data_IF_526136618011
#
_entry.id   IF_526136618011
#
_cell.length_a   1.000
_cell.length_b   1.000
_cell.length_c   1.000
_cell.angle_alpha   90.00
_cell.angle_beta   90.00
_cell.angle_gamma   90.00
#
_symmetry.space_group_name_H-M   'P 1'
#
loop_
_entity.id
_entity.type
_entity.pdbx_description
1 polymer ?
#
# COMPACT_ATOMS: atom_id res chain seq x y z
N UNK A 1 -15.39 10.58 -4.36
CA UNK A 1 -15.31 11.14 -5.93
C UNK A 1 -16.01 12.65 -6.01
N UNK A 2 -16.63 12.94 -5.42
CA UNK A 2 -17.14 13.88 -5.25
C UNK A 2 -16.22 15.47 -5.04
N UNK A 3 -14.84 15.20 -4.80
CA UNK A 3 -13.88 16.00 -4.64
C UNK A 3 -12.76 16.37 -6.18
N UNK A 4 -13.12 15.49 -6.83
CA UNK A 4 -12.56 16.10 -7.93
C UNK A 4 -13.85 16.27 -9.27
N UNK A 5 -14.52 16.78 -8.71
CA UNK A 5 -15.56 17.17 -10.17
C UNK A 5 -15.83 17.89 -10.68
N UNK A 6 -15.12 18.06 -12.07
CA UNK A 6 -14.86 18.98 -13.10
C UNK A 6 -13.26 19.48 -13.00
N UNK A 7 -12.85 17.79 -13.03
CA UNK A 7 -11.26 18.07 -13.37
C UNK A 7 -10.85 17.22 -14.51
N UNK A 8 -10.74 17.84 -15.84
CA UNK A 8 -10.72 17.33 -16.92
C UNK A 8 -8.82 17.09 -17.31
N UNK A 9 -8.43 15.61 -16.90
CA UNK A 9 -6.80 15.32 -17.11
C UNK A 9 -6.61 15.47 -18.31
N UNK A 10 -5.69 16.04 -19.28
CA UNK A 10 -4.88 16.21 -20.34
C UNK A 10 -3.71 15.05 -20.24
N UNK A 11 -2.56 15.43 -19.50
CA UNK A 11 -1.57 14.36 -19.22
C UNK A 11 -0.94 14.54 -18.14
N UNK A 12 -0.26 13.78 -18.09
CA UNK A 12 0.82 13.90 -16.40
C UNK A 12 2.66 13.48 -16.92
N UNK A 13 3.42 14.05 -15.78
CA UNK A 13 4.34 14.08 -15.95
C UNK A 13 5.16 14.35 -14.33
N UNK A 14 6.45 13.62 -14.30
CA UNK A 14 7.13 13.82 -13.26
C UNK A 14 6.21 13.87 -11.60
N UNK A 15 5.94 14.92 -10.78
CA UNK A 15 5.45 15.26 -9.77
C UNK A 15 3.70 15.50 -10.35
N UNK A 16 3.61 15.62 -11.18
CA UNK A 16 2.55 16.77 -11.38
C UNK A 16 1.63 15.69 -12.75
N UNK A 17 0.13 16.51 -12.35
CA UNK A 17 -1.22 16.12 -13.50
C UNK A 17 -1.05 17.64 -14.63
N UNK A 18 -1.84 18.04 -15.53
CA UNK A 18 -2.30 19.13 -16.44
C UNK A 18 -3.77 18.36 -16.85
N UNK A 19 -3.99 19.66 -16.62
CA UNK A 19 -5.52 19.79 -17.03
C UNK A 19 -6.01 20.58 -18.39
N UNK A 20 -6.88 20.06 -18.77
CA UNK A 20 -7.37 20.83 -20.48
C UNK A 20 -7.70 22.38 -20.15
N UNK A 21 -7.97 22.59 -18.95
CA UNK A 21 -8.12 23.93 -18.82
C UNK A 21 -6.50 24.55 -18.37
N UNK A 22 -5.11 23.88 -18.58
CA UNK A 22 -4.42 24.73 -18.38
C UNK A 22 -3.74 24.40 -16.94
N UNK A 23 -4.45 24.11 -15.73
CA UNK A 23 -4.27 23.91 -14.48
C UNK A 23 -2.57 22.79 -14.36
N UNK A 24 -1.85 23.17 -13.44
CA UNK A 24 -1.03 22.03 -12.71
C UNK A 24 -1.06 21.63 -11.84
N UNK A 25 -1.92 20.37 -11.02
CA UNK A 25 -1.86 19.81 -10.46
C UNK A 25 -0.92 19.33 -9.14
N UNK A 26 -0.58 19.46 -8.53
CA UNK A 26 1.10 18.47 -7.58
C UNK A 26 -0.02 17.09 -6.97
N UNK A 27 0.74 16.43 -7.61
CA UNK A 27 0.37 14.87 -6.97
C UNK A 27 0.59 14.38 -5.75
N UNK A 28 0.25 14.45 -4.74
CA UNK A 28 0.86 14.12 -3.68
C UNK A 28 -0.01 12.36 -3.15
N UNK A 29 -0.33 11.92 -3.78
CA UNK A 29 -1.23 10.58 -4.27
C UNK A 29 -0.48 9.58 -4.13
N UNK A 30 0.21 10.01 -5.46
CA UNK A 30 1.29 8.96 -6.43
C UNK A 30 0.32 7.55 -6.85
N UNK A 31 -0.92 7.72 -6.50
CA UNK A 31 -1.45 6.54 -7.50
C UNK A 31 -1.54 5.74 -6.97
N UNK A 32 -2.06 6.06 -5.23
CA UNK A 32 -1.49 4.57 -3.78
C UNK A 32 -0.23 3.84 -4.32
N UNK A 33 1.02 4.57 -4.06
CA UNK A 33 1.97 4.08 -4.17
C UNK A 33 3.08 3.26 -5.57
N UNK A 34 1.62 3.33 -6.65
CA UNK A 34 1.91 3.16 -7.74
C UNK A 34 3.21 3.95 -8.73
N UNK A 35 3.15 4.88 -8.39
CA UNK A 35 4.00 5.74 -9.28
C UNK A 35 5.14 6.71 -8.14
N UNK A 36 5.87 5.66 -7.74
CA UNK A 36 7.10 6.17 -7.07
C UNK A 36 8.41 6.58 -7.68
N UNK A 37 8.40 6.58 -9.22
CA UNK A 37 9.07 7.24 -9.92
C UNK A 37 8.28 8.47 -10.40
N UNK A 38 7.09 8.98 -10.11
CA UNK A 38 6.44 9.58 -11.10
C UNK A 38 5.56 9.43 -12.13
N UNK A 39 4.77 10.16 -12.56
CA UNK A 39 4.30 10.00 -13.72
C UNK A 39 4.98 10.15 -15.58
N UNK A 40 4.89 9.00 -15.77
CA UNK A 40 5.30 9.04 -17.29
C UNK A 40 7.29 9.06 -17.35
N UNK A 41 7.84 8.54 -16.11
CA UNK A 41 9.10 8.73 -15.87
C UNK A 41 9.96 8.29 -17.41
N UNK A 42 10.87 9.31 -17.83
CA UNK A 42 11.28 9.15 -19.15
C UNK A 42 11.75 8.09 -19.45
N UNK A 43 12.82 7.08 -19.15
CA UNK A 43 13.92 5.95 -18.81
C UNK A 43 12.36 4.36 -18.83
N UNK A 44 11.46 4.96 -18.14
CA UNK A 44 10.57 3.57 -18.49
C UNK A 44 9.38 3.93 -19.66
N UNK A 45 9.49 5.25 -20.14
CA UNK A 45 8.85 5.44 -21.48
C UNK A 45 9.69 5.06 -22.68
N UNK A 46 11.01 5.31 -22.53
CA UNK A 46 11.81 4.72 -23.55
C UNK A 46 11.97 2.82 -23.63
N UNK A 47 12.18 2.43 -22.54
CA UNK A 47 11.81 1.08 -22.15
C UNK A 47 10.74 0.52 -23.13
N UNK A 48 9.65 1.09 -22.72
CA UNK A 48 8.02 0.23 -23.26
C UNK A 48 8.34 0.42 -25.20
N UNK A 49 8.68 1.87 -25.54
CA UNK A 49 9.36 2.26 -26.86
C UNK A 49 10.24 1.34 -27.67
N UNK A 50 11.15 0.86 -26.69
CA UNK A 50 12.42 -0.04 -27.61
C UNK A 50 12.22 -1.19 -27.44
N UNK A 51 10.88 -1.58 -26.62
CA UNK A 51 10.52 -2.85 -25.92
C UNK A 51 9.76 -3.69 -27.80
N UNK A 52 8.90 -2.32 -27.96
CA UNK A 52 8.03 -2.57 -29.23
C UNK A 52 8.69 -2.23 -30.27
N UNK A 53 9.60 -1.24 -30.67
CA UNK A 53 10.46 -1.31 -31.92
C UNK A 53 11.14 -2.40 -32.08
N UNK A 54 11.54 -3.17 -31.24
CA UNK A 54 12.27 -4.49 -31.33
C UNK A 54 11.46 -5.45 -31.99
N UNK A 55 10.10 -5.41 -32.02
CA UNK A 55 9.03 -6.89 -32.07
C UNK A 55 9.54 -7.76 -31.14
N UNK A 56 9.52 -7.40 -29.80
CA UNK A 56 10.09 -8.72 -28.95
C UNK A 56 8.65 -9.65 -28.42
N UNK A 57 8.98 -10.79 -28.04
CA UNK A 57 8.19 -11.31 -27.75
C UNK A 57 7.29 -11.36 -26.95
N UNK A 58 6.26 -11.27 -26.52
CA UNK A 58 5.40 -11.02 -25.39
C UNK A 58 5.06 -12.14 -24.48
N UNK A 59 4.22 -13.38 -24.86
CA UNK A 59 3.83 -14.71 -24.55
C UNK A 59 5.39 -15.41 -24.41
N UNK A 60 5.55 -16.08 -23.15
CA UNK A 60 6.85 -16.79 -23.27
C UNK A 60 6.48 -18.14 -23.03
N UNK A 61 5.25 -18.50 -22.51
CA UNK A 61 4.81 -19.89 -21.89
C UNK A 61 5.53 -21.29 -22.14
N UNK A 62 6.13 -21.22 -23.57
CA UNK A 62 6.40 -22.54 -24.08
C UNK A 62 7.97 -22.11 -24.55
N UNK A 63 8.52 -21.32 -24.27
CA UNK A 63 10.35 -20.39 -24.06
C UNK A 63 10.99 -19.92 -23.06
N UNK A 64 12.02 -20.01 -23.22
CA UNK A 64 12.87 -19.43 -21.69
C UNK A 64 12.79 -17.96 -22.32
N UNK A 65 11.96 -17.34 -21.10
CA UNK A 65 11.97 -15.22 -21.29
C UNK A 65 13.17 -15.23 -20.59
N UNK A 66 13.99 -14.30 -21.38
CA UNK A 66 14.97 -13.78 -20.39
C UNK A 66 14.67 -12.26 -19.42
N UNK A 67 13.86 -12.21 -19.96
CA UNK A 67 13.23 -10.70 -19.49
C UNK A 67 12.84 -11.47 -17.79
N UNK A 68 11.76 -12.30 -18.09
CA UNK A 68 11.24 -13.14 -16.82
C UNK A 68 12.00 -13.45 -15.56
N UNK A 69 13.38 -14.27 -16.45
CA UNK A 69 14.48 -14.58 -15.57
C UNK A 69 15.33 -13.39 -15.48
N UNK A 70 15.51 -12.28 -15.75
CA UNK A 70 15.85 -11.02 -15.58
C UNK A 70 15.22 -10.32 -14.33
N UNK A 71 14.18 -10.06 -14.66
CA UNK A 71 13.27 -9.69 -13.59
C UNK A 71 13.49 -10.04 -12.21
N UNK A 72 13.24 -11.71 -12.18
CA UNK A 72 13.28 -12.21 -10.79
C UNK A 72 14.47 -12.42 -9.87
N UNK A 73 15.67 -12.56 -11.04
CA UNK A 73 17.11 -12.12 -10.59
C UNK A 73 17.27 -10.77 -9.77
N UNK A 74 16.30 -9.36 -10.73
CA UNK A 74 16.77 -7.61 -10.19
C UNK A 74 15.85 -7.93 -8.89
N UNK A 75 14.64 -8.84 -8.55
CA UNK A 75 13.62 -8.44 -7.30
C UNK A 75 14.33 -9.23 -6.55
N UNK A 76 14.89 -10.49 -6.70
CA UNK A 76 15.76 -11.60 -5.52
C UNK A 76 17.02 -10.54 -4.94
N UNK A 77 17.96 -9.69 -5.75
CA UNK A 77 18.94 -9.12 -5.83
C UNK A 77 19.16 -8.10 -4.73
N UNK A 78 17.37 -7.02 -5.04
CA UNK A 78 17.13 -6.17 -3.79
C UNK A 78 16.57 -6.71 -2.76
N UNK A 79 16.14 -7.74 -2.69
CA UNK A 79 15.45 -8.59 -1.21
C UNK A 79 16.89 -8.85 -0.12
N UNK A 80 16.56 -8.85 0.62
CA UNK A 80 17.88 -9.29 1.91
C UNK A 80 17.01 -10.45 2.07
N UNK A 81 18.15 -11.14 2.78
CA UNK A 81 18.40 -12.52 3.36
C UNK A 81 18.63 -13.87 2.01
N UNK A 82 17.41 -14.84 2.03
CA UNK A 82 17.29 -15.73 1.20
C UNK A 82 16.11 -16.18 0.92
N UNK A 83 15.51 -14.56 0.31
CA UNK A 83 14.09 -14.57 -0.41
C UNK A 83 14.62 -14.55 -1.86
N UNK A 84 15.02 -15.75 -2.80
CA UNK A 84 15.38 -15.75 -3.44
C UNK A 84 14.80 -16.28 -4.97
N UNK A 85 13.40 -16.68 -4.53
CA UNK A 85 12.30 -17.21 -5.72
C UNK A 85 11.30 -16.56 -5.97
N UNK A 86 11.30 -15.70 -6.39
CA UNK A 86 10.07 -15.19 -7.01
C UNK A 86 9.37 -15.75 -8.53
N UNK A 87 8.01 -15.42 -7.81
CA UNK A 87 6.60 -15.83 -8.88
C UNK A 87 6.04 -14.71 -9.55
N UNK A 88 6.56 -14.48 -10.43
CA UNK A 88 5.49 -13.22 -11.35
C UNK A 88 3.97 -13.42 -11.39
N UNK A 89 3.28 -12.07 -11.05
CA UNK A 89 1.87 -12.28 -11.88
C UNK A 89 1.39 -10.79 -11.67
N UNK A 90 -0.20 -10.42 -12.00
CA UNK A 90 -0.21 -9.68 -12.59
C UNK A 90 -0.87 -8.41 -11.52
N UNK A 91 -1.02 -8.12 -10.05
CA UNK A 91 -1.50 -7.83 -9.55
C UNK A 91 -1.09 -7.93 -7.88
N UNK A 92 -1.19 -6.81 -6.86
CA UNK A 92 -1.50 -7.68 -5.84
C UNK A 92 -1.85 -8.70 -5.10
N UNK A 93 -2.98 -8.51 -5.14
CA UNK A 93 -4.23 -9.79 -4.94
C UNK A 93 -3.80 -10.78 -5.73
N UNK A 94 -3.21 -11.38 -6.71
CA UNK A 94 -2.62 -12.43 -6.91
C UNK A 94 -1.39 -13.15 -6.19
N UNK A 95 -0.34 -11.58 -6.06
CA UNK A 95 0.53 -12.11 -5.39
C UNK A 95 0.28 -12.53 -3.75
N UNK A 96 -0.62 -12.01 -2.98
CA UNK A 96 -0.90 -13.04 -2.17
C UNK A 96 -1.66 -13.81 -2.57
N UNK A 97 -2.56 -14.10 -3.04
CA UNK A 97 -3.27 -15.40 -3.26
C UNK A 97 -2.39 -16.70 -3.76
N UNK A 98 -1.12 -16.61 -4.68
CA UNK A 98 0.13 -17.01 -4.80
C UNK A 98 1.20 -17.11 -3.53
N UNK A 99 1.06 -16.22 -2.90
CA UNK A 99 1.55 -16.55 -1.04
C UNK A 99 1.02 -17.51 -0.06
N UNK A 100 -0.11 -17.43 -0.31
CA UNK A 100 -1.26 -18.20 0.36
C UNK A 100 -1.18 -20.24 -0.01
N UNK A 101 -1.56 -20.20 -1.27
CA UNK A 101 -1.06 -21.22 -1.65
C UNK A 101 0.17 -22.05 -1.71
N UNK A 102 1.52 -21.13 -1.87
CA UNK A 102 2.66 -22.01 -1.57
C UNK A 102 2.50 -22.10 -0.23
N UNK A 103 2.22 -21.52 0.77
CA UNK A 103 2.03 -21.59 2.06
C UNK A 103 1.62 -22.87 2.61
N UNK A 104 0.22 -22.95 2.37
CA UNK A 104 -0.75 -24.29 2.13
C UNK A 104 0.20 -25.28 1.64
N UNK A 105 0.84 -25.33 0.18
CA UNK A 105 1.47 -26.42 -0.36
C UNK A 105 2.46 -27.08 0.86
N UNK A 106 3.21 -25.89 1.26
CA UNK A 106 3.92 -25.88 2.24
C UNK A 106 4.45 -27.00 3.11
N UNK A 107 2.93 -26.56 3.99
CA UNK A 107 2.56 -26.92 5.02
C UNK A 107 2.12 -28.25 4.98
N UNK A 108 1.09 -28.68 3.62
CA UNK A 108 0.53 -29.96 3.79
C UNK A 108 -0.65 -29.87 4.50
N UNK A 109 -1.23 -31.13 4.18
CA UNK A 109 -2.50 -31.26 4.41
C UNK A 109 -3.25 -31.38 5.92
N UNK A 110 -1.91 -31.15 6.92
CA UNK A 110 -2.06 -31.00 8.20
C UNK A 110 -2.71 -30.27 8.75
N UNK A 111 -2.32 -28.77 8.29
CA UNK A 111 -2.66 -27.55 9.10
C UNK A 111 -4.01 -26.89 7.60
N UNK A 112 -4.41 -25.77 8.44
CA UNK A 112 -5.80 -25.68 7.82
C UNK A 112 -6.31 -24.00 7.50
N UNK A 113 -5.55 -23.06 8.83
CA UNK A 113 -6.34 -22.12 9.18
C UNK A 113 -4.83 -20.96 8.68
N UNK A 114 -5.23 -20.04 8.81
CA UNK A 114 -4.92 -18.99 8.43
C UNK A 114 -4.87 -17.61 9.49
N UNK A 115 -3.59 -16.70 10.00
CA UNK A 115 -3.81 -15.58 11.01
C UNK A 115 -3.96 -14.26 10.19
N UNK A 116 -4.65 -13.38 10.05
CA UNK A 116 -4.17 -11.86 9.89
C UNK A 116 -4.93 -11.11 10.73
N UNK A 117 -4.40 -9.38 10.64
CA UNK A 117 -4.63 -8.18 11.39
C UNK A 117 -6.06 -7.89 11.28
N UNK A 118 -6.76 -7.67 12.24
CA UNK A 118 -7.84 -6.63 12.32
C UNK A 118 -7.49 -5.34 11.28
N UNK A 119 -6.88 -4.93 11.41
CA UNK A 119 -6.29 -3.66 10.31
C UNK A 119 -6.01 -4.25 9.29
N UNK A 120 -6.46 -4.55 7.68
CA UNK A 120 -5.40 -5.02 6.84
C UNK A 120 -6.38 -4.82 5.53
N UNK A 121 -5.56 -5.12 4.98
CA UNK A 121 -6.25 -5.00 3.33
C UNK A 121 -5.11 -6.01 2.30
N UNK A 122 -5.82 -6.94 2.03
CA UNK A 122 -4.53 -7.67 1.01
C UNK A 122 -4.98 -7.79 -0.52
N UNK A 123 -6.33 -7.44 -0.21
CA UNK A 123 -7.16 -7.65 -2.23
C UNK A 123 -8.68 -8.04 -2.31
N UNK A 124 -9.05 -7.82 -3.00
CA UNK A 124 -10.04 -8.12 -3.13
C UNK A 124 -10.87 -9.96 -3.86
N UNK A 125 -9.95 -10.25 -4.45
CA UNK A 125 -10.34 -11.95 -4.34
C UNK A 125 -10.61 -12.18 -3.48
N UNK A 126 -11.31 -13.64 -3.64
CA UNK A 126 -11.99 -14.42 -2.35
C UNK A 126 -10.94 -14.50 -1.06
N UNK A 127 -9.82 -15.12 -1.34
CA UNK A 127 -8.98 -15.46 -0.17
C UNK A 127 -8.38 -14.40 0.00
N UNK A 128 -7.98 -13.17 -1.05
CA UNK A 128 -7.29 -12.48 0.09
C UNK A 128 -8.81 -11.47 0.71
N UNK A 129 -9.42 -11.46 0.09
CA UNK A 129 -10.85 -10.54 0.93
C UNK A 129 -11.18 -11.25 2.63
N UNK A 130 -10.51 -12.48 2.71
CA UNK A 130 -10.91 -13.05 3.78
C UNK A 130 -9.87 -12.50 5.09
N UNK A 131 -8.99 -12.51 3.92
CA UNK A 131 -7.63 -12.22 5.20
C UNK A 131 -7.69 -10.13 4.85
N UNK A 132 -8.88 -9.48 4.51
CA UNK A 132 -8.83 -8.09 4.59
C UNK A 132 -9.58 -7.29 5.49
N UNK A 133 -9.44 -7.13 6.71
CA UNK A 133 -10.89 -6.67 7.57
C UNK A 133 -11.19 -5.24 7.37
N UNK A 134 -9.84 -4.32 6.82
CA UNK A 134 -10.67 -3.26 6.46
C UNK A 134 -11.32 -3.16 5.08
N UNK A 135 -12.15 -4.41 4.57
CA UNK A 135 -12.83 -3.96 2.97
C UNK A 135 -14.12 -4.18 3.36
N UNK A 136 -14.91 -3.20 3.05
CA UNK A 136 -16.51 -3.00 3.87
C UNK A 136 -17.91 -4.14 2.83
N UNK A 137 -16.75 -4.29 1.89
CA UNK A 137 -17.91 -5.43 0.92
C UNK A 137 -17.58 -6.45 1.43
N UNK A 138 -16.69 -7.08 1.83
CA UNK A 138 -16.79 -8.66 2.87
C UNK A 138 -18.28 -9.39 3.10
N UNK A 139 -19.64 -8.06 3.62
CA UNK A 139 -20.53 -8.79 3.97
C UNK A 139 -21.29 -9.18 2.72
N UNK A 140 -20.60 -8.66 1.23
CA UNK A 140 -21.51 -9.40 0.47
C UNK A 140 -21.22 -10.71 -0.58
N UNK A 141 -20.37 -11.26 0.40
CA UNK A 141 -19.51 -12.59 -0.42
C UNK A 141 -19.39 -13.65 0.54
N UNK A 142 -19.48 -14.92 0.56
CA UNK A 142 -18.86 -16.06 1.75
C UNK A 142 -17.42 -16.28 1.26
N UNK A 143 -17.29 -15.39 2.39
CA UNK A 143 -15.27 -15.82 2.46
C UNK A 143 -15.42 -17.11 2.96
N UNK A 144 -14.18 -17.37 3.11
CA UNK A 144 -13.47 -18.64 3.66
C UNK A 144 -13.67 -18.49 4.84
N UNK A 145 -13.87 -19.63 5.67
CA UNK A 145 -14.20 -19.90 7.03
C UNK A 145 -12.66 -20.55 8.09
N UNK A 146 -11.37 -20.58 7.59
CA UNK A 146 -10.47 -20.62 8.02
C UNK A 146 -9.62 -19.72 8.43
N UNK A 147 -10.13 -18.47 8.52
CA UNK A 147 -9.20 -17.20 8.60
C UNK A 147 -9.27 -16.23 10.48
N UNK A 148 -8.17 -15.97 10.76
CA UNK A 148 -8.64 -15.71 12.12
C UNK A 148 -8.21 -14.58 12.35
N UNK A 149 -8.76 -13.48 12.45
CA UNK A 149 -8.55 -12.19 12.93
C UNK A 149 -7.92 -12.09 14.55
N UNK A 150 -6.83 -11.19 13.96
CA UNK A 150 -6.23 -10.55 15.72
C UNK A 150 -6.32 -9.27 15.76
N UNK A 151 -6.10 -8.63 16.54
CA UNK A 151 -5.50 -7.01 16.46
C UNK A 151 -4.25 -6.69 16.60
N UNK A 152 -4.25 -5.86 15.15
CA UNK A 152 -2.74 -5.40 14.67
C UNK A 152 -2.03 -4.69 15.55
N UNK A 153 -1.21 -4.50 15.76
CA UNK A 153 -0.14 -4.20 17.10
C UNK A 153 -0.05 -4.88 18.23
N UNK A 154 -0.46 -5.84 18.62
CA UNK A 154 -0.84 -7.00 19.33
C UNK A 154 -0.06 -8.29 19.28
N UNK A 155 1.31 -8.79 19.39
CA UNK A 155 1.49 -9.86 19.15
C UNK A 155 1.19 -11.17 20.03
N UNK A 156 0.87 -10.61 21.43
CA UNK A 156 0.48 -11.36 22.39
C UNK A 156 -0.94 -12.19 21.94
N UNK A 157 -1.79 -11.59 21.40
CA UNK A 157 -3.03 -12.18 20.82
C UNK A 157 -2.57 -13.19 19.70
N UNK A 158 -1.56 -13.08 19.01
CA UNK A 158 -1.42 -14.51 18.28
C UNK A 158 -0.64 -15.31 18.95
N UNK A 159 0.43 -15.33 19.94
CA UNK A 159 0.31 -16.20 20.68
C UNK A 159 -0.82 -17.07 21.76
N UNK A 160 -1.95 -15.92 22.03
CA UNK A 160 -2.90 -16.62 23.03
C UNK A 160 -3.92 -17.58 21.88
N UNK A 161 -4.01 -17.05 20.46
CA UNK A 161 -4.35 -17.72 19.42
C UNK A 161 -3.95 -18.95 18.82
N UNK A 162 -2.73 -19.01 18.88
CA UNK A 162 -1.72 -20.31 18.56
C UNK A 162 -1.91 -21.16 20.14
N UNK A 163 -1.98 -21.06 20.76
CA UNK A 163 -1.93 -21.70 22.17
C UNK A 163 -3.03 -22.51 22.62
N UNK A 164 -4.27 -21.73 22.37
CA UNK A 164 -5.10 -22.44 21.99
C UNK A 164 -5.76 -23.14 21.13
N UNK A 165 -5.48 -23.21 20.12
CA UNK A 165 -5.28 -23.95 18.75
C UNK A 165 -4.35 -25.62 18.96
N UNK A 166 -3.65 -24.93 19.75
CA UNK A 166 -2.99 -26.22 20.42
C UNK A 166 -3.47 -27.24 21.40
N UNK A 167 -3.93 -26.05 22.59
CA UNK A 167 -4.86 -27.35 23.54
C UNK A 167 -6.01 -27.98 22.59
N UNK A 168 -6.78 -27.23 21.63
CA UNK A 168 -7.44 -28.29 21.16
C UNK A 168 -7.44 -29.37 20.43
N UNK A 169 -5.87 -29.47 19.69
CA UNK A 169 -5.89 -30.73 18.94
C UNK A 169 -4.44 -31.42 19.02
N UNK A 170 -4.20 -31.08 20.42
CA UNK A 170 -3.55 -31.75 21.57
C UNK A 170 -1.67 -32.73 20.72
N UNK A 171 -1.49 -31.91 19.56
CA UNK A 171 -0.25 -32.43 19.31
C UNK A 171 0.84 -31.27 18.30
N UNK A 172 0.06 -30.46 17.43
CA UNK A 172 0.64 -29.43 16.29
C UNK A 172 -0.58 -28.58 16.28
N UNK A 173 -0.32 -27.23 15.99
CA UNK A 173 -1.50 -26.23 15.71
C UNK A 173 -1.69 -26.27 14.57
N UNK A 174 -2.69 -25.62 14.03
CA UNK A 174 -3.56 -25.73 13.21
C UNK A 174 -3.50 -24.83 11.64
N UNK A 175 -2.26 -23.81 12.16
CA UNK A 175 -2.10 -22.47 11.45
C UNK A 175 -0.69 -22.82 10.31
N UNK A 176 -0.85 -22.28 9.37
CA UNK A 176 -0.32 -22.37 7.90
C UNK A 176 0.19 -21.09 7.68
N UNK A 177 -0.21 -19.89 8.24
CA UNK A 177 0.43 -18.61 8.00
C UNK A 177 -0.05 -17.53 8.65
N UNK A 178 0.57 -16.68 9.16
CA UNK A 178 0.25 -15.13 9.51
C UNK A 178 0.29 -14.62 8.16
N UNK A 179 -0.53 -13.65 7.82
CA UNK A 179 -0.56 -12.45 7.16
C UNK A 179 -0.63 -11.61 7.59
N UNK A 180 0.29 -10.10 7.10
CA UNK A 180 0.66 -8.80 7.93
C UNK A 180 0.65 -7.74 7.23
N UNK A 181 1.24 -6.52 7.00
CA UNK A 181 1.55 -5.63 6.32
C UNK A 181 2.29 -5.01 7.62
N UNK A 182 4.04 -4.87 7.10
CA UNK A 182 5.02 -4.77 8.25
C UNK A 182 4.39 -2.75 8.57
N UNK A 183 3.95 -2.01 7.82
CA UNK A 183 3.34 -0.69 8.02
C UNK A 183 1.76 -0.74 7.72
N UNK A 184 0.66 -0.74 8.36
CA UNK A 184 -0.52 -0.77 7.81
C UNK A 184 -0.76 0.45 7.26
N UNK A 185 -0.87 0.20 5.64
CA UNK A 185 -0.82 1.03 4.57
C UNK A 185 -2.37 2.35 5.01
N UNK A 186 -3.44 1.63 4.86
CA UNK A 186 -4.06 2.70 4.97
C UNK A 186 -4.98 3.52 6.17
N UNK A 187 -4.02 3.41 6.90
CA UNK A 187 -3.86 4.48 8.28
C UNK A 187 -2.52 5.24 8.78
N UNK A 188 -1.55 4.85 7.42
CA UNK A 188 -0.02 5.17 7.78
C UNK A 188 0.17 4.51 9.41
N UNK A 189 -0.48 3.50 9.98
CA UNK A 189 -0.36 2.64 11.32
C UNK A 189 0.65 2.17 11.48
N UNK A 190 2.07 2.49 12.53
CA UNK A 190 3.04 1.75 12.75
C UNK A 190 2.60 0.81 14.10
N UNK A 191 3.28 -0.57 13.70
CA UNK A 191 3.25 -1.44 15.16
C UNK A 191 4.24 -0.70 15.76
N UNK A 192 3.95 -1.06 17.56
CA UNK A 192 4.44 -1.19 18.41
C UNK A 192 6.08 -1.63 18.35
N UNK A 193 7.16 -1.07 18.87
CA UNK A 193 8.60 -1.62 18.51
C UNK A 193 8.44 -3.28 19.49
N UNK A 194 9.55 -3.61 18.04
CA UNK A 194 9.20 -5.56 18.85
C UNK A 194 8.07 -6.36 18.27
N UNK A 195 7.13 -5.87 17.52
CA UNK A 195 5.86 -6.65 17.21
C UNK A 195 6.15 -7.40 16.10
N UNK A 196 7.33 -6.91 14.96
CA UNK A 196 7.34 -7.96 13.87
C UNK A 196 8.30 -8.94 14.29
N UNK A 197 9.65 -8.38 14.89
CA UNK A 197 10.29 -9.04 15.63
C UNK A 197 9.81 -10.85 16.85
N UNK A 198 8.87 -10.17 17.55
CA UNK A 198 7.86 -11.00 18.37
C UNK A 198 7.13 -12.33 17.26
N UNK A 199 6.61 -11.54 16.65
CA UNK A 199 5.84 -12.20 15.18
C UNK A 199 6.64 -13.07 14.70
N UNK A 200 7.79 -12.69 14.36
CA UNK A 200 8.68 -13.55 13.71
C UNK A 200 9.04 -15.20 14.48
N UNK A 201 9.38 -14.31 15.39
CA UNK A 201 9.56 -15.57 16.99
C UNK A 201 8.73 -16.57 17.12
N UNK A 202 7.67 -16.02 16.88
CA UNK A 202 6.10 -16.87 17.43
C UNK A 202 6.29 -18.11 16.32
N UNK A 203 6.75 -17.70 14.85
CA UNK A 203 6.26 -18.15 13.52
C UNK A 203 7.47 -19.44 13.70
N UNK A 204 8.19 -18.81 14.36
CA UNK A 204 9.78 -19.88 14.23
C UNK A 204 9.64 -20.82 15.10
N UNK A 205 9.00 -20.51 16.48
CA UNK A 205 8.40 -21.66 17.63
C UNK A 205 7.34 -22.47 16.72
N UNK A 206 6.42 -22.44 16.38
CA UNK A 206 5.01 -23.42 16.40
C UNK A 206 5.08 -23.40 14.17
N UNK A 207 6.19 -22.96 13.91
CA UNK A 207 6.45 -23.48 12.44
C UNK A 207 5.13 -23.29 11.96
N UNK A 208 5.02 -21.75 12.08
CA UNK A 208 4.10 -21.11 11.08
C UNK A 208 4.68 -20.43 10.18
N UNK A 209 4.08 -20.16 8.90
CA UNK A 209 4.97 -19.28 7.76
C UNK A 209 4.65 -17.86 7.83
N UNK A 210 5.36 -16.98 7.74
CA UNK A 210 5.61 -15.21 7.79
C UNK A 210 5.17 -14.83 6.58
N UNK A 211 3.89 -14.38 5.88
CA UNK A 211 3.70 -13.50 5.07
C UNK A 211 3.69 -12.15 5.23
N UNK A 212 4.51 -11.32 4.44
CA UNK A 212 4.41 -9.85 4.94
C UNK A 212 4.21 -8.59 3.16
N UNK A 213 2.93 -8.30 3.34
CA UNK A 213 2.52 -7.85 2.55
C UNK A 213 3.21 -6.35 2.07
N UNK A 214 4.00 -6.28 1.15
CA UNK A 214 4.80 -5.11 0.37
C UNK A 214 4.14 -4.48 -0.48
N UNK A 215 2.76 -5.03 -0.94
CA UNK A 215 2.10 -4.21 -2.04
C UNK A 215 2.30 -2.82 -2.36
N UNK A 216 1.99 -2.17 -0.67
CA UNK A 216 1.93 -0.42 -1.04
C UNK A 216 3.10 -0.11 -0.82
N UNK A 217 4.14 -0.77 0.58
CA UNK A 217 4.84 -0.23 1.49
C UNK A 217 6.60 -0.19 0.89
N UNK A 218 6.64 -1.44 -0.40
CA UNK A 218 7.76 -1.85 -0.64
C UNK A 218 8.29 -0.85 -1.79
N UNK A 219 9.36 -1.24 -2.27
CA UNK A 219 9.97 -0.25 -3.01
C UNK A 219 10.64 1.36 -3.00
N UNK A 220 11.17 1.33 -1.60
CA UNK A 220 11.44 2.35 -1.51
C UNK A 220 10.68 3.19 -0.57
N UNK A 221 9.11 3.15 -0.73
CA UNK A 221 7.94 4.12 -0.23
C UNK A 221 8.42 4.46 1.52
N UNK A 222 8.88 3.37 1.93
CA UNK A 222 8.93 3.76 3.79
C UNK A 222 10.33 4.39 4.16
N UNK A 223 11.28 4.25 2.99
CA UNK A 223 12.85 5.25 3.36
C UNK A 223 13.89 3.53 3.43
N UNK A 224 13.08 2.83 3.57
CA UNK A 224 13.78 1.04 2.81
C UNK A 224 13.58 0.41 1.65
N UNK A 225 14.16 -0.53 1.47
CA UNK A 225 13.82 -1.31 0.06
C UNK A 225 12.10 -1.58 0.57
N UNK A 226 12.23 -2.62 1.50
CA UNK A 226 10.74 -3.04 1.84
C UNK A 226 10.88 -2.27 4.04
N UNK A 227 9.41 -2.17 3.86
CA UNK A 227 9.00 -2.07 5.60
C UNK A 227 9.35 -2.80 6.57
N UNK A 228 9.26 -4.06 6.03
CA UNK A 228 9.78 -4.82 7.89
C UNK A 228 11.64 -4.93 7.78
N UNK A 229 11.93 -4.40 6.97
CA UNK A 229 13.33 -3.80 7.03
C UNK A 229 13.67 -2.88 8.19
N UNK A 230 12.72 -2.26 8.40
CA UNK A 230 12.73 -1.16 9.88
C UNK A 230 12.60 -1.94 11.28
N UNK A 231 12.24 -3.06 11.10
CA UNK A 231 12.55 -4.33 12.30
C UNK A 231 13.43 -5.38 12.24
N UNK A 232 14.30 -4.81 11.49
CA UNK A 232 15.44 -5.68 10.96
C UNK A 232 15.02 -7.67 10.99
N UNK A 233 13.97 -7.91 10.61
CA UNK A 233 13.27 -9.42 10.40
C UNK A 233 13.47 -9.47 9.00
N UNK A 234 13.76 -10.71 8.65
CA UNK A 234 13.13 -11.71 7.39
C UNK A 234 12.09 -12.82 7.30
N UNK A 235 10.81 -12.13 6.57
CA UNK A 235 9.77 -13.11 6.46
C UNK A 235 10.01 -14.10 5.58
N UNK A 236 8.82 -15.21 5.37
CA UNK A 236 9.42 -16.08 5.07
C UNK A 236 8.88 -15.87 3.75
N UNK A 237 8.03 -15.44 2.62
CA UNK A 237 7.20 -14.80 1.85
C UNK A 237 6.77 -13.44 2.29
N UNK A 238 7.48 -12.44 0.64
CA UNK A 238 7.09 -11.32 1.03
C UNK A 238 5.92 -11.00 -0.24
N UNK A 239 4.95 -10.42 -0.61
CA UNK A 239 4.47 -10.09 -1.77
C UNK A 239 4.67 -8.63 -2.17
N UNK A 240 4.72 -8.34 -3.56
CA UNK A 240 5.19 -7.33 -4.08
C UNK A 240 4.19 -6.66 -5.48
N UNK A 241 4.21 -5.75 -5.91
CA UNK A 241 2.62 -5.04 -6.85
C UNK A 241 3.41 -2.99 -7.08
N UNK A 242 1.80 -2.72 -7.62
CA UNK A 242 2.21 -1.78 -7.62
C UNK A 242 3.53 -0.70 -7.99
N UNK A 243 4.39 -0.22 -7.34
CA UNK A 243 5.61 0.39 -7.59
C UNK A 243 6.38 -0.48 -8.20
N UNK A 244 6.89 -1.85 -8.09
CA UNK A 244 7.22 -2.66 -9.10
C UNK A 244 6.78 -2.35 -10.52
N UNK A 245 5.83 -2.28 -10.71
CA UNK A 245 5.49 -1.84 -12.55
C UNK A 245 5.85 -0.69 -13.04
N UNK A 246 6.96 0.40 -11.83
CA UNK A 246 7.08 1.84 -12.37
C UNK A 246 6.04 3.02 -13.37
N UNK A 247 4.60 2.46 -12.60
CA UNK A 247 3.63 2.91 -12.85
C UNK A 247 2.88 2.95 -14.44
N UNK A 248 3.29 1.41 -15.24
CA UNK A 248 3.31 1.69 -16.07
C UNK A 248 2.80 0.35 -16.29
N UNK A 249 3.88 -0.87 -15.94
CA UNK A 249 3.52 -2.47 -16.02
C UNK A 249 2.32 -3.09 -15.10
N UNK A 250 1.50 -3.69 -15.42
CA UNK A 250 0.87 -4.35 -14.58
C UNK A 250 1.19 -5.67 -13.84
N UNK A 251 1.46 -5.65 -12.85
CA UNK A 251 3.23 -6.72 -12.44
C UNK A 251 2.97 -6.75 -10.83
N UNK A 252 2.83 -7.82 -10.53
CA UNK A 252 3.18 -8.39 -8.89
C UNK A 252 4.01 -9.51 -8.76
N UNK A 253 4.13 -10.46 -7.70
CA UNK A 253 5.50 -11.10 -7.49
C UNK A 253 5.01 -11.37 -5.98
N UNK A 254 4.83 -12.63 -5.74
CA UNK A 254 5.41 -12.94 -4.47
C UNK A 254 7.15 -13.75 -4.37
N UNK A 255 8.03 -13.28 -3.39
CA UNK A 255 8.96 -13.67 -2.93
C UNK A 255 8.98 -14.80 -2.16
N UNK A 256 9.69 -16.17 -2.04
CA UNK A 256 10.02 -16.76 -1.44
C UNK A 256 11.52 -17.44 -1.16
N UNK A 257 11.57 -17.50 0.39
CA UNK A 257 12.71 -18.35 0.60
C UNK A 257 12.84 -19.51 0.12
N UNK A 258 14.27 -19.85 -0.35
CA UNK A 258 14.41 -21.24 -1.28
C UNK A 258 14.00 -22.52 -0.94
N UNK A 259 14.31 -22.49 0.53
CA UNK A 259 13.31 -23.73 1.26
C UNK A 259 12.22 -24.05 0.90
N UNK A 260 11.36 -23.04 1.28
CA UNK A 260 9.85 -22.73 0.59
C UNK A 260 9.60 -23.51 -0.73
N UNK A 261 10.28 -22.70 -1.52
CA UNK A 261 9.84 -22.99 -3.01
C UNK A 261 10.20 -24.49 -3.23
N UNK A 262 11.48 -24.80 -2.91
CA UNK A 262 11.99 -25.97 -2.91
C UNK A 262 10.73 -27.04 -3.01
N UNK A 263 10.75 -26.92 -1.25
CA UNK A 263 9.74 -28.22 -0.49
C UNK A 263 8.12 -27.85 -1.61
N UNK A 264 7.73 -26.93 -1.49
CA UNK A 264 6.12 -26.60 -2.12
C UNK A 264 5.98 -27.10 -3.66
N UNK A 265 6.77 -26.67 -4.65
CA UNK A 265 7.00 -26.74 -6.16
C UNK A 265 8.55 -27.09 -7.06
N UNK A 266 9.56 -27.34 -5.72
CA UNK A 266 10.71 -27.62 -6.54
C UNK A 266 10.56 -29.29 -7.69
N UNK A 267 9.03 -30.11 -7.64
CA UNK A 267 9.06 -31.28 -8.26
C UNK A 267 8.55 -30.82 -9.44
N UNK A 268 8.78 -31.16 -11.00
CA UNK A 268 8.50 -30.87 -12.26
C UNK A 268 7.11 -31.20 -12.13
N UNK A 269 6.50 -32.18 -11.67
CA UNK A 269 4.72 -32.71 -11.39
C UNK A 269 4.51 -31.61 -10.72
N UNK A 270 4.71 -30.35 -10.17
CA UNK A 270 4.36 -29.16 -9.66
C UNK A 270 4.15 -28.07 -10.31
N UNK A 271 5.35 -28.20 -11.60
CA UNK A 271 5.12 -26.91 -12.20
C UNK A 271 3.99 -26.07 -12.84
N UNK A 272 2.90 -26.60 -13.00
CA UNK A 272 1.85 -26.61 -13.19
C UNK A 272 0.24 -26.09 -12.47
N UNK A 273 0.89 -26.50 -10.87
CA UNK A 273 -0.13 -26.25 -9.72
C UNK A 273 -0.73 -25.13 -9.32
N UNK A 274 0.16 -23.96 -9.75
CA UNK A 274 -0.20 -22.65 -9.89
C UNK A 274 0.52 -21.70 -11.07
N UNK A 275 -0.12 -21.13 -11.34
CA UNK A 275 0.08 -20.43 -13.04
C UNK A 275 -0.91 -19.43 -13.04
N UNK A 276 -0.22 -18.48 -14.07
CA UNK A 276 -1.24 -17.51 -15.24
C UNK A 276 -0.68 -17.23 -16.14
N UNK A 277 -1.97 -17.16 -17.11
CA UNK A 277 -1.48 -16.67 -18.52
C UNK A 277 -0.54 -15.26 -19.30
N UNK A 278 -1.07 -14.46 -18.28
CA UNK A 278 -0.17 -13.44 -18.44
C UNK A 278 1.06 -12.90 -17.68
N UNK A 279 1.65 -13.54 -16.45
CA UNK A 279 2.61 -13.73 -15.38
C UNK A 279 3.61 -13.20 -16.45
N UNK A 280 4.70 -13.09 -16.26
CA UNK A 280 5.78 -12.60 -16.62
C UNK A 280 5.89 -11.97 -18.29
N UNK A 281 4.72 -11.31 -18.81
CA UNK A 281 4.69 -10.43 -20.47
C UNK A 281 5.70 -10.29 -20.41
N UNK A 282 6.51 -9.89 -21.86
CA UNK A 282 7.55 -9.68 -22.22
C UNK A 282 7.78 -8.22 -22.02
N UNK A 283 6.70 -7.32 -22.24
CA UNK A 283 6.86 -5.64 -22.05
C UNK A 283 6.83 -5.79 -20.74
N UNK A 284 5.80 -6.08 -19.80
CA UNK A 284 5.62 -5.38 -18.12
C UNK A 284 7.07 -5.97 -17.53
N UNK A 285 7.63 -7.29 -17.99
CA UNK A 285 8.68 -7.45 -17.22
C UNK A 285 10.08 -6.12 -17.59
N UNK A 286 10.53 -6.08 -18.91
CA UNK A 286 11.05 -4.78 -19.10
C UNK A 286 10.84 -3.68 -18.54
N UNK A 287 9.87 -3.24 -18.40
CA UNK A 287 9.06 -1.95 -18.16
C UNK A 287 9.62 -2.22 -16.31
N UNK A 288 9.11 -3.53 -15.67
CA UNK A 288 9.94 -3.25 -14.39
C UNK A 288 11.34 -3.61 -13.73
N UNK A 289 12.42 -3.94 -15.30
CA UNK A 289 13.30 -4.23 -15.23
C UNK A 289 14.11 -2.53 -14.49
N UNK A 290 13.19 -2.13 -15.70
CA UNK A 290 13.32 -0.37 -15.98
C UNK A 290 12.98 0.34 -14.85
N UNK A 291 12.34 -0.54 -14.19
CA UNK A 291 11.76 0.55 -13.14
C UNK A 291 12.92 0.48 -11.73
N UNK A 292 13.14 -0.83 -11.43
CA UNK A 292 14.37 -1.47 -10.44
C UNK A 292 15.22 -0.71 -10.50
N UNK A 293 16.14 -0.54 -11.63
CA UNK A 293 17.29 0.01 -12.24
C UNK A 293 17.01 1.88 -11.47
N UNK A 294 15.96 2.68 -12.44
CA UNK A 294 15.65 3.82 -12.34
C UNK A 294 15.56 4.35 -10.24
N UNK A 295 14.57 3.08 -9.91
CA UNK A 295 14.37 3.39 -8.17
C UNK A 295 15.99 2.97 -7.89
N UNK A 296 16.92 2.42 -7.85
CA UNK A 296 18.26 2.36 -7.57
C UNK A 296 19.10 3.15 -7.51
N UNK A 297 19.40 3.56 -9.42
CA UNK A 297 20.28 4.51 -9.77
C UNK A 297 20.20 5.71 -9.53
N UNK A 298 18.68 6.53 -9.41
CA UNK A 298 18.43 7.65 -8.63
C UNK A 298 18.51 8.00 -7.39
N UNK A 299 18.69 7.08 -6.56
CA UNK A 299 18.40 6.92 -4.89
C UNK A 299 17.18 7.51 -4.58
N UNK A 300 16.25 6.84 -5.02
CA UNK A 300 14.91 7.20 -4.78
C UNK A 300 14.65 6.80 -3.44
N UNK A 301 14.96 5.82 -2.65
CA UNK A 301 14.62 5.14 -1.80
C UNK A 301 15.12 5.90 -0.86
N UNK A 302 16.76 6.53 -0.37
CA UNK A 302 17.12 7.62 0.37
C UNK A 302 16.43 8.94 0.36
N UNK A 303 15.84 9.30 -1.02
CA UNK A 303 15.09 9.97 -1.18
C UNK A 303 13.97 10.04 -0.46
N UNK A 304 13.12 8.95 -0.71
CA UNK A 304 11.97 8.75 0.28
C UNK A 304 12.22 9.20 2.11
N UNK A 305 13.41 8.49 2.57
CA UNK A 305 13.68 8.45 3.66
C UNK A 305 14.32 10.16 4.39
N UNK A 306 14.92 10.88 3.48
CA UNK A 306 15.21 12.02 3.70
C UNK A 306 14.46 13.13 3.51
N UNK A 307 13.17 12.98 2.64
CA UNK A 307 12.12 13.91 2.07
C UNK A 307 10.87 13.69 3.21
N UNK A 308 11.17 12.16 3.92
CA UNK A 308 10.01 12.37 4.57
C UNK A 308 10.20 12.20 6.10
N UNK A 309 11.75 12.58 6.84
CA UNK A 309 12.28 12.77 7.94
C UNK A 309 11.55 14.29 7.73
N UNK A 310 12.11 15.38 6.87
CA UNK A 310 11.52 16.57 6.75
C UNK A 310 10.44 16.97 6.58
N UNK A 311 9.55 16.00 5.78
CA UNK A 311 7.98 16.29 5.62
C UNK A 311 7.48 16.22 6.87
N UNK A 312 8.03 14.93 7.51
CA UNK A 312 7.38 14.95 9.15
C UNK A 312 7.41 15.59 10.17
N UNK A 313 8.63 16.17 10.16
CA UNK A 313 9.45 17.55 11.18
C UNK A 313 8.10 18.52 10.58
N UNK A 314 8.07 19.28 9.10
CA UNK A 314 7.13 19.80 9.03
C UNK A 314 5.75 19.92 9.30
N UNK A 315 5.41 18.61 9.37
CA UNK A 315 4.00 18.43 9.63
C UNK A 315 3.57 18.06 11.13
N UNK A 316 4.35 18.11 11.91
CA UNK A 316 4.09 18.35 13.64
C UNK A 316 4.00 19.97 13.83
N UNK A 317 5.42 20.61 13.47
CA UNK A 317 5.24 22.07 13.20
C UNK A 317 3.72 22.83 12.79
N UNK A 318 3.02 21.89 12.11
CA UNK A 318 1.42 22.15 11.43
C UNK A 318 0.64 21.84 12.47
N UNK A 319 0.59 20.69 12.92
CA UNK A 319 0.18 20.28 14.07
C UNK A 319 0.38 20.65 15.53
N UNK A 320 1.36 21.18 15.88
CA UNK A 320 1.49 22.16 17.55
C UNK A 320 0.87 23.81 17.03
N UNK A 321 0.77 24.27 15.52
CA UNK A 321 0.03 25.39 15.19
C UNK A 321 -1.55 25.61 15.46
N UNK A 322 -2.07 24.04 14.90
CA UNK A 322 -3.66 24.18 14.71
C UNK A 322 -3.88 22.72 15.41
N UNK A 323 -3.51 22.51 16.51
CA UNK A 323 -3.83 21.70 17.71
C UNK A 323 -5.88 21.42 17.88
N UNK A 324 -6.38 22.62 17.46
CA UNK A 324 -7.59 22.72 17.57
C UNK A 324 -8.24 22.11 16.22
N UNK A 325 -7.58 21.58 15.23
CA UNK A 325 -8.01 20.98 13.88
C UNK A 325 -7.53 19.45 13.21
N UNK A 326 -6.01 19.13 13.95
CA UNK A 326 -5.13 18.23 13.58
C UNK A 326 -5.21 17.35 15.37
N UNK A 327 -5.54 16.27 15.07
CA UNK A 327 -5.37 15.27 15.96
C UNK A 327 -3.88 14.63 15.98
N UNK A 328 -3.24 14.10 14.99
CA UNK A 328 -2.25 13.18 15.20
C UNK A 328 -1.52 13.46 13.81
N UNK A 329 -0.19 13.38 13.70
CA UNK A 329 0.64 13.62 12.24
C UNK A 329 1.62 12.17 12.29
N UNK A 330 1.47 11.34 11.38
CA UNK A 330 2.22 10.17 11.84
C UNK A 330 3.12 9.74 9.96
N UNK A 331 3.99 8.96 10.18
CA UNK A 331 4.04 8.37 8.72
C UNK A 331 5.68 8.10 8.82
N UNK A 332 6.31 7.17 8.16
CA UNK A 332 7.93 6.80 7.38
C UNK A 332 7.91 6.58 6.35
N UNK A 333 9.25 7.48 6.20
CA UNK A 333 9.44 7.93 4.49
C UNK A 333 8.73 8.63 4.48
N UNK A 334 7.75 8.86 2.84
CA UNK A 334 7.14 9.35 2.03
C UNK A 334 5.66 8.36 2.23
N UNK A 335 5.29 7.78 3.04
CA UNK A 335 4.09 7.56 3.62
C UNK A 335 3.94 7.97 4.87
N UNK A 336 2.59 9.26 4.60
CA UNK A 336 2.79 10.12 6.01
C UNK A 336 1.08 10.51 5.93
N UNK A 337 0.36 10.66 7.10
CA UNK A 337 -0.87 10.83 7.16
C UNK A 337 -0.98 12.53 8.00
N UNK A 338 -2.15 12.62 7.63
CA UNK A 338 -2.65 13.81 8.79
C UNK A 338 -4.00 13.33 9.11
N UNK A 339 -4.24 13.53 10.52
CA UNK A 339 -5.62 12.60 11.46
C UNK A 339 -6.38 14.43 11.84
N UNK A 340 -6.98 13.92 11.77
CA UNK A 340 -8.29 15.55 12.23
C UNK A 340 -8.79 15.16 13.22
N UNK A 341 -9.06 16.36 13.91
CA UNK A 341 -9.51 15.81 15.34
C UNK A 341 -11.71 15.84 14.91
N UNK A 342 -12.19 14.99 15.53
CA UNK A 342 -13.35 15.39 15.82
C UNK A 342 -14.13 16.26 15.75
N UNK A 343 -15.28 16.71 14.79
CA UNK A 343 -15.25 18.71 15.54
C UNK A 343 -16.30 18.47 16.93
N UNK A 344 -15.56 19.09 17.83
CA UNK A 344 -16.02 19.09 18.96
C UNK A 344 -17.70 20.55 19.16
N UNK A 345 -18.40 19.99 18.13
CA UNK A 345 -19.52 20.82 17.97
C UNK A 345 -20.91 20.57 18.75
N UNK A 346 -21.41 21.21 19.46
CA UNK A 346 -22.58 20.88 20.43
C UNK A 346 -24.12 20.27 19.51
N UNK A 347 -23.29 20.42 18.23
CA UNK A 347 -24.55 19.38 17.56
C UNK A 347 -23.85 18.02 17.21
N UNK A 348 -23.22 17.81 17.43
CA UNK A 348 -22.08 16.06 17.20
C UNK A 348 -22.77 15.77 18.66
N UNK A 349 -22.75 16.14 19.65
CA UNK A 349 -23.59 15.89 21.25
C UNK A 349 -25.14 15.80 20.98
N UNK A 350 -26.03 16.48 20.36
CA UNK A 350 -27.29 15.93 20.18
C UNK A 350 -27.22 14.71 19.21
N UNK A 351 -26.27 14.32 18.08
CA UNK A 351 -26.27 13.44 16.96
C UNK A 351 -25.56 11.90 17.67
N UNK A 352 -24.80 12.18 18.65
CA UNK A 352 -24.34 10.78 19.44
C UNK A 352 -25.26 10.18 19.56
N UNK A 353 -26.52 10.22 19.67
CA UNK A 353 -27.52 9.21 20.31
C UNK A 353 -28.35 8.32 18.82
N UNK A 354 -27.90 8.89 17.99
CA UNK A 354 -28.67 8.46 16.50
C UNK A 354 -27.06 7.66 15.57
N UNK A 355 -27.44 7.10 14.88
CA UNK A 355 -26.84 5.71 14.44
C UNK A 355 -25.09 6.21 14.09
N UNK A 356 -24.43 4.94 13.81
CA UNK A 356 -23.09 5.13 13.36
C UNK A 356 -23.13 5.20 12.17
N UNK A 357 -24.22 5.45 11.23
CA UNK A 357 -24.01 6.16 10.10
C UNK A 357 -23.91 7.74 9.81
N UNK A 358 -24.25 8.31 10.96
CA UNK A 358 -24.31 9.94 10.65
C UNK A 358 -23.03 10.28 11.22
N UNK A 359 -22.47 9.68 12.44
CA UNK A 359 -20.62 9.66 13.27
C UNK A 359 -20.10 9.70 11.81
N UNK A 360 -20.36 8.71 11.08
CA UNK A 360 -19.34 8.38 9.91
C UNK A 360 -19.46 9.40 8.59
N UNK A 361 -20.36 9.90 8.77
CA UNK A 361 -21.02 10.87 7.63
C UNK A 361 -19.97 12.25 8.23
N UNK A 362 -20.40 12.38 9.44
CA UNK A 362 -19.91 13.62 10.57
C UNK A 362 -18.24 14.16 10.17
N UNK A 363 -17.63 12.38 10.42
CA UNK A 363 -16.49 12.40 10.64
C UNK A 363 -15.23 12.61 8.82
N UNK A 364 -16.47 11.97 8.05
CA UNK A 364 -15.71 12.20 6.33
C UNK A 364 -16.03 13.38 5.63
N UNK A 365 -17.33 14.47 6.39
CA UNK A 365 -17.48 15.58 5.63
C UNK A 365 -16.28 16.77 6.03
N UNK A 366 -15.61 16.92 6.86
CA UNK A 366 -14.70 17.92 6.83
C UNK A 366 -13.34 17.20 6.27
N UNK A 367 -12.98 16.32 6.13
CA UNK A 367 -12.19 15.40 5.67
C UNK A 367 -12.60 16.04 3.89
N UNK A 368 -13.13 15.27 3.67
CA UNK A 368 -14.00 15.40 2.04
C UNK A 368 -13.58 17.04 1.55
N UNK A 369 -14.14 17.90 2.45
CA UNK A 369 -14.04 19.59 2.00
C UNK A 369 -12.74 20.35 2.49
N UNK A 370 -11.94 19.38 3.39
CA UNK A 370 -10.35 19.84 2.95
C UNK A 370 -9.55 18.93 2.01
N UNK A 371 -9.40 18.29 1.17
CA UNK A 371 -9.58 17.19 -0.14
C UNK A 371 -9.60 18.36 -0.82
N UNK A 372 -11.14 18.67 -0.97
CA UNK A 372 -11.63 19.25 -2.40
C UNK A 372 -10.55 20.68 -2.25
N UNK A 373 -11.24 21.17 -1.02
CA UNK A 373 -10.15 22.57 -1.08
C UNK A 373 -8.66 22.52 -1.41
N UNK A 374 -8.15 21.73 -1.18
CA UNK A 374 -6.51 21.62 -1.53
C UNK A 374 -6.56 21.31 -3.41
N UNK A 375 -7.23 20.77 -3.79
CA UNK A 375 -7.18 20.61 -5.28
C UNK A 375 -7.85 21.50 -6.08
N UNK A 376 -8.77 21.87 -5.60
CA UNK A 376 -9.59 23.30 -6.28
C UNK A 376 -8.90 24.30 -6.15
N UNK A 377 -8.56 24.96 -4.57
CA UNK A 377 -7.62 26.47 -4.82
C UNK A 377 -6.23 26.16 -4.70
N UNK A 378 -5.86 24.92 -4.26
CA UNK A 378 -3.99 25.04 -4.21
C UNK A 378 -3.70 24.13 -5.18
N UNK A 379 -4.05 23.71 -6.20
CA UNK A 379 -3.99 22.31 -6.89
C UNK A 379 -2.99 21.66 -6.48
N UNK A 380 -3.56 20.70 -5.14
CA UNK A 380 -2.63 19.59 -4.77
C UNK A 380 -3.86 19.07 -4.16
N UNK A 381 -3.27 17.60 -4.87
CA UNK A 381 -4.10 16.15 -4.73
C UNK A 381 -3.64 15.35 -3.69
N UNK A 382 -4.72 14.86 -2.89
CA UNK A 382 -4.85 14.28 -1.51
C UNK A 382 -5.91 13.43 -1.37
N UNK A 383 -6.01 12.64 -0.91
CA UNK A 383 -6.52 11.73 -0.75
C UNK A 383 -7.63 11.24 0.81
N UNK A 384 -8.59 11.33 0.99
CA UNK A 384 -8.66 11.01 2.40
C UNK A 384 -8.29 9.27 2.86
N UNK A 385 -8.36 8.71 3.62
CA UNK A 385 -8.22 7.14 4.21
C UNK A 385 -9.41 6.71 3.68
N UNK A 386 -9.07 5.07 3.01
CA UNK A 386 -10.27 4.49 1.94
C UNK A 386 -11.01 3.94 3.94
N UNK A 387 -10.73 3.82 4.72
CA UNK A 387 -11.30 3.57 6.08
C UNK A 387 -11.44 4.22 7.48
N UNK A 388 -10.49 4.82 7.23
CA UNK A 388 -10.01 5.88 8.39
C UNK A 388 -10.68 7.63 7.86
N UNK A 389 -12.01 7.30 7.99
CA UNK A 389 -12.73 8.94 7.61
C UNK A 389 -12.07 9.94 7.49
N UNK A 390 -11.19 10.31 9.08
CA UNK A 390 -10.42 11.36 9.62
C UNK A 390 -8.89 11.75 9.20
N UNK A 391 -8.70 11.24 8.10
CA UNK A 391 -7.13 10.51 7.52
C UNK A 391 -7.03 11.04 6.46
N UNK A 392 -6.22 12.14 5.90
CA UNK A 392 -5.75 12.67 4.97
C UNK A 392 -4.25 11.80 4.83
N UNK A 393 -4.30 11.35 3.83
CA UNK A 393 -3.35 10.24 3.61
C UNK A 393 -2.12 11.41 2.54
N UNK A 394 -0.71 11.19 2.91
CA UNK A 394 0.09 11.76 1.86
C UNK A 394 0.96 10.65 1.40
N UNK A 395 0.94 10.87 0.00
CA UNK A 395 1.90 9.55 -1.01
C UNK A 395 2.10 9.75 -1.89
N UNK A 396 3.19 11.16 -2.02
CA UNK A 396 4.09 11.41 -2.85
C UNK A 396 4.77 10.72 -3.83
N UNK A 397 4.73 10.17 -5.47
CA UNK A 397 6.26 10.04 -6.05
C UNK A 397 7.17 10.67 -5.07
N UNK A 398 8.29 9.00 -4.71
CA UNK A 398 9.59 9.58 -4.42
C UNK A 398 10.62 10.26 -4.81
N UNK A 399 10.11 10.90 -6.39
CA UNK A 399 10.95 11.98 -6.61
C UNK A 399 10.70 13.30 -6.01
N UNK A 400 9.71 13.58 -5.01
CA UNK A 400 9.32 14.67 -4.57
C UNK A 400 10.68 15.61 -3.59
N UNK A 401 10.59 16.59 -3.88
CA UNK A 401 11.73 17.60 -3.38
C UNK A 401 11.14 18.79 -2.26
N UNK A 402 11.99 19.55 -1.26
CA UNK A 402 11.70 20.17 -0.44
C UNK A 402 10.66 21.59 -0.53
N UNK A 403 10.97 22.20 -2.30
CA UNK A 403 9.99 22.95 -2.55
C UNK A 403 9.14 22.75 -2.63
N UNK A 404 8.48 21.61 -3.22
CA UNK A 404 7.09 20.85 -3.34
C UNK A 404 6.27 20.49 -1.83
N UNK A 405 7.22 19.70 -1.20
CA UNK A 405 7.17 20.13 0.26
C UNK A 405 6.45 21.33 0.83
N UNK A 406 7.29 22.13 1.04
CA UNK A 406 7.12 23.57 1.72
C UNK A 406 5.98 24.11 0.82
N UNK A 407 5.86 23.46 -0.69
CA UNK A 407 4.24 24.33 -1.13
C UNK A 407 3.34 23.76 -0.40
N UNK A 408 3.40 22.42 -0.57
CA UNK A 408 2.00 21.35 0.28
C UNK A 408 2.04 22.08 1.78
N UNK A 409 3.30 22.27 2.27
CA UNK A 409 2.65 23.07 3.75
C UNK A 409 2.25 24.36 3.80
N UNK A 410 2.66 25.40 3.25
CA UNK A 410 2.11 26.78 3.10
C UNK A 410 0.83 26.37 2.90
N UNK A 411 0.78 25.62 1.73
CA UNK A 411 -1.01 25.73 1.29
C UNK A 411 -1.98 24.99 2.15
N UNK A 412 -1.79 23.78 3.53
CA UNK A 412 -2.51 23.13 4.31
C UNK A 412 -2.67 24.48 5.91
N UNK A 413 -1.57 24.78 5.48
CA UNK A 413 -1.25 26.12 6.88
C UNK A 413 -2.26 27.53 6.89
N UNK A 414 -2.62 27.60 5.41
CA UNK A 414 -3.08 28.85 5.04
C UNK A 414 -4.86 28.35 5.55
N UNK A 415 -5.01 27.26 5.12
CA UNK A 415 -6.58 26.58 4.99
C UNK A 415 -6.77 26.33 6.16
N UNK A 416 -5.96 25.42 7.15
CA UNK A 416 -6.12 25.21 8.73
C UNK A 416 -6.26 26.82 9.54
N UNK A 417 -5.75 27.59 9.30
CA UNK A 417 -5.69 28.95 9.45
C UNK A 417 -7.33 29.64 9.05
N UNK A 418 -7.80 29.27 8.48
CA UNK A 418 -9.56 29.69 8.00
C UNK A 418 -10.42 28.36 9.05
N UNK A 419 -11.36 29.39 9.79
CA UNK A 419 -12.61 28.76 10.36
C UNK A 419 -13.47 27.73 9.76
N UNK A 420 -13.57 26.73 10.17
CA UNK A 420 -14.77 25.98 9.90
C UNK A 420 -15.67 26.62 8.97
N UNK A 421 -16.42 27.77 9.78
CA UNK A 421 -17.75 28.42 8.98
C UNK A 421 -17.35 28.86 7.52
N UNK A 422 -15.83 29.23 7.27
CA UNK A 422 -14.99 29.83 5.97
C UNK A 422 -14.70 28.32 5.01
N UNK A 423 -14.30 27.73 5.87
CA UNK A 423 -13.92 26.62 4.69
C UNK A 423 -15.31 25.80 4.10
N UNK A 424 -16.24 25.74 4.80
CA UNK A 424 -17.58 25.20 4.46
C UNK A 424 -18.39 26.43 3.37
N UNK A 425 -18.06 27.59 3.53
CA UNK A 425 -18.51 28.76 2.62
C UNK A 425 -17.79 28.55 1.04
N UNK A 426 -16.61 28.75 1.02
CA UNK A 426 -15.18 28.61 0.46
C UNK A 426 -15.98 27.11 -0.34
N UNK A 427 -15.97 25.97 0.16
CA UNK A 427 -16.66 24.75 -0.39
C UNK A 427 -17.73 24.89 -1.19
N UNK A 428 -18.58 25.48 -0.60
CA UNK A 428 -19.76 25.30 -0.96
C UNK A 428 -20.40 26.43 -2.64
N UNK A 429 -19.16 27.57 -2.16
CA UNK A 429 -18.67 28.34 -3.77
C UNK A 429 -18.29 28.24 -4.80
N UNK A 430 -17.54 26.66 -4.63
CA UNK A 430 -16.94 25.80 -5.69
C UNK A 430 -17.74 24.84 -5.99
N UNK A 431 -18.66 24.24 -5.40
CA UNK A 431 -19.61 23.57 -5.69
C UNK A 431 -21.08 24.10 -6.99
N UNK A 432 -21.23 25.10 -6.24
CA UNK A 432 -21.73 25.95 -6.92
C UNK A 432 -21.36 26.69 -8.82
N UNK A 433 -20.36 26.86 -8.40
CA UNK A 433 -19.42 27.21 -9.60
C UNK A 433 -19.51 26.37 -10.79
N UNK A 434 -19.09 24.36 -10.17
CA UNK A 434 -18.81 24.00 -11.02
C UNK A 434 -19.89 22.83 -11.41
N UNK A 435 -21.34 23.63 -11.29
CA UNK A 435 -22.70 23.27 -11.62
C UNK A 435 -23.02 24.09 -12.82
N UNK A 436 -22.13 25.26 -12.48
CA UNK A 436 -22.68 26.53 -13.45
C UNK A 436 -21.74 26.36 -14.91
N UNK A 437 -20.43 25.39 -14.48
CA UNK A 437 -19.67 25.52 -15.74
C UNK A 437 -19.83 23.85 -16.87
#
# INVERSE_FOLDING_TARGET
MLCLEGIEVEYSEGMYIYTKCGRKIYDFTGGFSVLNLGHNHPRIMRARRRFNEKKQLEIWKTFLSPYLAALSRNVAGVSPGDLNYVFLCNSGAEANEGALKIAEKYQGTGKSKIIYTDLSFHGKTHATMSVSSCEPSRKYFKLLDNCVSVPYGDWQAFEQVIKKSLSENSVENDFIAIILEAVHAEGVVRPPAGYLQNVRRLCDEYNILMIVDEVLCGFGRTGKMFSFEHEDIIPDIVTVAKSLGGGKASVGAYIAREGIYNRAYGRLQDSMIHSSTFSGLGEECYTAIEAINVLVEEGLVKNSMDMGEYFLAKLNDLKDRHEGIVEDVRGVGLLLCIELRRPADRLVTLFEHLSTSIRDFSDGFLTGIIVSLMVHKYNILVTPGPHEKRVIMIIPPLIVNRREIDYFIASIDELFSMNTASMVKAYSSLKVRNMLS
#
